data_IF_366564006047
#
_entry.id   IF_366564006047
#
_cell.length_a   1.000
_cell.length_b   1.000
_cell.length_c   1.000
_cell.angle_alpha   90.00
_cell.angle_beta   90.00
_cell.angle_gamma   90.00
#
_symmetry.space_group_name_H-M   'P 1'
#
loop_
_entity.id
_entity.type
_entity.pdbx_description
1 polymer ?
#
# COMPACT_ATOMS: atom_id res chain seq x y z
N UNK A 1 24.60 -52.04 -29.18
CA UNK A 1 23.58 -51.51 -28.58
C UNK A 1 24.13 -50.22 -27.25
N UNK A 2 23.45 -49.47 -28.09
CA UNK A 2 23.67 -48.02 -27.60
C UNK A 2 23.16 -47.11 -26.48
N UNK A 3 22.95 -47.06 -25.34
CA UNK A 3 22.33 -46.68 -24.11
C UNK A 3 22.36 -45.29 -24.65
N UNK A 4 21.43 -44.00 -25.31
CA UNK A 4 21.66 -42.62 -25.29
C UNK A 4 20.62 -42.86 -23.86
N UNK A 5 21.73 -41.83 -23.29
CA UNK A 5 20.73 -41.60 -21.99
C UNK A 5 20.56 -40.03 -22.19
N UNK A 6 18.83 -39.90 -22.37
CA UNK A 6 18.06 -38.42 -22.28
C UNK A 6 18.11 -37.92 -20.89
N UNK A 7 19.74 -36.80 -21.08
CA UNK A 7 19.84 -35.97 -19.63
C UNK A 7 18.34 -34.74 -19.43
N UNK A 8 17.61 -35.13 -18.73
CA UNK A 8 16.11 -33.86 -18.97
C UNK A 8 16.83 -33.00 -18.17
N UNK A 9 17.37 -31.29 -18.69
CA UNK A 9 17.91 -30.39 -18.02
C UNK A 9 16.19 -30.08 -17.34
N UNK A 10 15.69 -29.80 -15.62
CA UNK A 10 14.71 -29.17 -15.81
C UNK A 10 15.16 -27.41 -15.67
N UNK A 11 15.20 -26.76 -16.22
CA UNK A 11 15.29 -25.30 -16.53
C UNK A 11 14.15 -24.65 -15.47
N UNK A 12 14.76 -24.47 -14.35
CA UNK A 12 13.89 -23.82 -12.85
C UNK A 12 14.08 -21.92 -13.34
N UNK A 13 13.36 -21.72 -14.05
CA UNK A 13 13.14 -19.87 -14.49
C UNK A 13 12.87 -19.41 -12.83
N UNK A 14 13.44 -18.71 -12.36
CA UNK A 14 13.63 -18.05 -11.15
C UNK A 14 13.06 -16.51 -11.77
N UNK A 15 11.56 -16.39 -11.92
CA UNK A 15 11.06 -15.43 -12.19
C UNK A 15 11.37 -14.23 -10.80
N UNK A 16 12.44 -13.47 -11.01
CA UNK A 16 12.84 -12.30 -10.21
C UNK A 16 11.30 -11.43 -10.46
N UNK A 17 10.77 -11.47 -9.21
CA UNK A 17 9.97 -10.00 -9.19
C UNK A 17 10.19 -9.09 -8.93
N UNK A 18 10.80 -8.12 -9.60
CA UNK A 18 11.52 -6.88 -9.75
C UNK A 18 10.38 -5.81 -8.84
N UNK A 19 9.27 -6.17 -8.80
CA UNK A 19 8.27 -5.02 -8.20
C UNK A 19 6.48 -5.83 -7.43
N UNK A 20 6.36 -5.18 -6.91
CA UNK A 20 4.87 -5.48 -6.13
C UNK A 20 3.64 -4.74 -5.85
N UNK A 21 2.64 -5.59 -5.40
CA UNK A 21 1.35 -5.14 -5.21
C UNK A 21 0.84 -6.14 -4.24
N UNK A 22 -0.13 -5.08 -3.55
CA UNK A 22 -1.44 -5.65 -2.61
C UNK A 22 -2.16 -7.15 -3.24
N UNK A 23 -1.87 -8.18 -3.10
CA UNK A 23 -2.78 -9.41 -3.44
C UNK A 23 -3.98 -9.75 -2.50
N UNK A 24 -4.07 -9.64 -1.64
CA UNK A 24 -5.13 -9.76 -0.56
C UNK A 24 -5.12 -8.99 0.72
N UNK A 25 -5.99 -8.92 1.36
CA UNK A 25 -6.54 -8.52 2.59
C UNK A 25 -7.70 -9.61 3.14
N UNK A 26 -7.17 -9.99 3.91
CA UNK A 26 -7.86 -10.60 5.51
C UNK A 26 -8.39 -9.99 6.85
N UNK A 27 -9.61 -9.63 6.74
CA UNK A 27 -10.94 -9.04 7.89
C UNK A 27 -11.38 -9.77 8.59
N UNK A 28 -11.44 -10.08 9.68
CA UNK A 28 -11.91 -10.74 10.65
C UNK A 28 -12.04 -11.80 9.92
N UNK A 29 -10.69 -13.13 9.90
CA UNK A 29 -10.60 -14.29 9.18
C UNK A 29 -11.54 -14.84 7.52
N UNK A 30 -11.46 -13.22 7.06
CA UNK A 30 -12.25 -13.54 5.82
C UNK A 30 -11.62 -12.99 4.57
N UNK A 31 -10.68 -13.68 3.91
CA UNK A 31 -10.11 -13.35 2.92
C UNK A 31 -10.75 -13.02 1.49
N UNK A 32 -9.90 -11.39 1.33
CA UNK A 32 -10.61 -10.87 0.27
C UNK A 32 -9.33 -10.66 -0.57
N UNK A 33 -9.80 -10.99 -1.65
CA UNK A 33 -8.66 -11.34 -2.86
C UNK A 33 -8.61 -9.75 -3.52
N UNK A 34 -7.93 -9.27 -3.39
CA UNK A 34 -7.59 -7.71 -4.38
C UNK A 34 -7.31 -7.71 -5.63
N UNK A 35 -7.22 -6.42 -6.26
CA UNK A 35 -7.28 -5.94 -7.56
C UNK A 35 -6.34 -6.67 -8.46
N UNK A 36 -6.31 -7.76 -9.11
CA UNK A 36 -5.26 -8.25 -10.31
C UNK A 36 -5.00 -7.31 -11.37
N UNK A 37 -3.55 -6.73 -11.36
CA UNK A 37 -3.49 -6.05 -12.26
C UNK A 37 -3.08 -6.40 -13.37
N UNK A 38 -2.71 -7.64 -13.15
CA UNK A 38 -2.50 -8.67 -14.78
C UNK A 38 -3.34 -9.45 -15.05
N UNK A 39 -5.04 -9.76 -14.41
CA UNK A 39 -5.88 -10.63 -14.46
C UNK A 39 -7.47 -9.62 -14.98
N UNK A 40 -7.50 -8.96 -13.49
CA UNK A 40 -8.89 -8.40 -13.68
C UNK A 40 -9.24 -7.58 -14.62
N UNK A 41 -8.35 -6.47 -15.45
CA UNK A 41 -8.64 -5.73 -16.58
C UNK A 41 -8.67 -6.55 -18.22
N UNK A 42 -8.73 -8.02 -18.08
CA UNK A 42 -9.00 -9.19 -19.08
C UNK A 42 -10.54 -9.93 -18.95
N UNK A 43 -11.14 -9.53 -17.95
CA UNK A 43 -12.31 -10.37 -17.57
C UNK A 43 -13.46 -9.16 -18.49
N UNK A 44 -14.63 -9.77 -19.04
CA UNK A 44 -15.33 -9.08 -19.38
C UNK A 44 -16.51 -8.62 -18.43
N UNK A 45 -16.54 -9.33 -17.19
CA UNK A 45 -17.13 -8.99 -15.94
C UNK A 45 -16.09 -9.23 -14.47
N UNK A 46 -14.94 -8.29 -14.47
CA UNK A 46 -14.60 -8.12 -13.22
C UNK A 46 -15.10 -8.78 -12.34
N UNK A 47 -14.15 -9.62 -11.08
CA UNK A 47 -14.93 -10.09 -10.21
C UNK A 47 -14.75 -8.92 -8.91
N UNK A 48 -15.76 -8.73 -8.81
CA UNK A 48 -15.81 -7.37 -7.58
C UNK A 48 -14.87 -7.48 -6.31
N UNK A 49 -14.28 -6.22 -6.07
CA UNK A 49 -13.04 -6.41 -5.10
C UNK A 49 -13.24 -4.82 -4.12
N UNK A 50 -12.51 -5.37 -3.00
CA UNK A 50 -12.29 -4.32 -2.22
C UNK A 50 -11.19 -3.16 -2.07
N UNK A 51 -10.07 -3.64 -2.97
CA UNK A 51 -9.02 -3.16 -3.67
C UNK A 51 -8.90 -2.30 -4.60
N UNK A 52 -9.14 -0.96 -4.79
CA UNK A 52 -9.27 -0.15 -5.43
C UNK A 52 -8.53 -0.41 -7.11
N UNK A 53 -8.28 -0.10 -8.10
CA UNK A 53 -7.34 -0.55 -9.17
C UNK A 53 -6.01 -0.22 -9.16
N UNK A 54 -5.45 -0.83 -9.45
CA UNK A 54 -3.73 -0.17 -9.20
C UNK A 54 -3.35 -0.61 -11.02
N UNK A 55 -2.53 0.26 -11.52
CA UNK A 55 -1.84 0.12 -12.72
C UNK A 55 -1.06 -1.00 -13.16
N UNK A 56 -0.76 -1.69 -12.06
CA UNK A 56 0.39 -2.90 -12.45
C UNK A 56 1.26 -3.11 -10.85
N UNK A 57 2.40 -3.67 -10.95
CA UNK A 57 3.38 -3.57 -9.54
C UNK A 57 4.44 -2.62 -9.71
N UNK A 58 4.39 -1.94 -10.71
CA UNK A 58 5.59 -0.29 -10.83
C UNK A 58 5.21 1.07 -10.03
N UNK A 59 6.30 1.35 -9.45
CA UNK A 59 6.48 2.86 -8.79
C UNK A 59 5.61 3.56 -9.13
N UNK A 60 4.90 4.53 -8.23
CA UNK A 60 5.20 6.61 -8.72
C UNK A 60 6.21 6.77 -8.08
N UNK A 61 6.79 8.09 -8.80
CA UNK A 61 8.00 8.64 -8.60
C UNK A 61 7.47 10.16 -8.65
N UNK A 62 6.41 10.84 -9.21
CA UNK A 62 6.04 11.85 -9.10
C UNK A 62 5.29 12.37 -7.85
N UNK A 63 5.68 13.41 -7.11
CA UNK A 63 5.06 13.59 -5.77
C UNK A 63 3.93 14.05 -5.70
N UNK A 64 3.63 14.90 -7.34
CA UNK A 64 2.44 15.82 -7.73
C UNK A 64 1.46 15.23 -8.14
N UNK A 65 1.51 14.16 -8.78
CA UNK A 65 0.42 12.94 -9.52
C UNK A 65 -0.34 12.62 -8.26
N UNK A 66 -2.22 12.64 -8.93
CA UNK A 66 -2.81 11.75 -8.18
C UNK A 66 -2.67 10.46 -7.94
N UNK A 67 -2.15 9.54 -8.90
CA UNK A 67 -1.51 8.38 -9.05
C UNK A 67 -1.10 7.87 -7.42
N UNK A 68 -0.72 8.91 -6.48
CA UNK A 68 0.22 8.63 -5.54
C UNK A 68 -1.31 7.74 -4.68
N UNK A 69 -2.28 8.93 -4.68
CA UNK A 69 -3.11 8.31 -3.77
C UNK A 69 -3.88 7.22 -3.68
N UNK A 70 -3.98 6.37 -5.02
CA UNK A 70 -4.37 4.69 -4.64
C UNK A 70 -3.51 4.08 -5.73
N UNK A 71 -2.72 4.26 -6.46
CA UNK A 71 -1.86 4.00 -7.78
C UNK A 71 -2.48 4.36 -8.82
N UNK A 72 -2.08 4.78 -9.88
CA UNK A 72 -2.25 5.28 -11.19
C UNK A 72 -0.96 5.01 -11.71
N UNK A 73 -1.26 5.45 -13.13
CA UNK A 73 -0.06 5.54 -14.46
C UNK A 73 0.16 7.06 -15.40
N UNK A 74 -0.13 8.41 -14.77
CA UNK A 74 -0.64 9.20 -15.80
C UNK A 74 -0.03 9.23 -16.80
N UNK A 75 1.43 8.64 -16.86
CA UNK A 75 2.84 8.73 -18.15
C UNK A 75 1.77 7.68 -18.90
N UNK A 76 0.98 6.82 -18.72
CA UNK A 76 0.37 5.82 -19.66
C UNK A 76 -0.82 5.96 -19.25
N UNK A 77 -1.50 6.99 -18.93
CA UNK A 77 -2.84 7.15 -19.95
C UNK A 77 -4.02 7.06 -18.66
N UNK A 78 -3.35 6.31 -17.32
CA UNK A 78 -4.22 5.89 -16.15
C UNK A 78 -4.10 6.97 -14.81
N UNK A 79 -4.47 7.97 -15.48
CA UNK A 79 -4.83 8.89 -14.27
C UNK A 79 -5.70 8.79 -12.84
N UNK A 80 -4.78 8.46 -11.97
CA UNK A 80 -4.80 8.28 -10.41
C UNK A 80 -5.36 6.54 -10.18
N UNK A 81 -6.54 5.99 -9.78
CA UNK A 81 -7.46 5.03 -9.52
C UNK A 81 -9.04 5.23 -9.39
N UNK A 82 -9.65 4.34 -9.36
CA UNK A 82 -11.29 4.14 -9.17
C UNK A 82 -11.70 3.89 -8.26
N UNK A 83 -12.84 4.35 -7.43
CA UNK A 83 -13.17 3.26 -6.37
C UNK A 83 -13.76 2.06 -6.27
N UNK A 84 -13.51 1.24 -4.97
CA UNK A 84 -13.41 -0.42 -5.40
C UNK A 84 -14.95 -0.77 -5.63
N UNK A 85 -15.50 -1.24 -6.08
CA UNK A 85 -17.15 -1.97 -6.16
C UNK A 85 -17.41 -2.46 -4.52
N UNK A 86 -16.94 -2.95 -3.78
CA UNK A 86 -17.09 -3.95 -2.64
C UNK A 86 -16.05 -3.38 -1.56
N UNK A 87 -17.14 -3.36 -0.47
CA UNK A 87 -16.23 -2.53 0.98
C UNK A 87 -16.55 -4.07 1.92
N UNK A 88 -15.03 -3.99 2.32
CA UNK A 88 -14.70 -4.97 3.28
C UNK A 88 -15.56 -5.01 4.34
N UNK A 89 -15.66 -6.16 5.15
CA UNK A 89 -15.86 -6.14 6.80
C UNK A 89 -17.37 -6.67 6.64
N UNK A 90 -17.82 -6.44 7.89
CA UNK A 90 -17.76 -5.48 9.07
C UNK A 90 -16.80 -5.93 9.62
N UNK A 91 -15.96 -4.96 10.11
CA UNK A 91 -14.67 -5.18 10.97
C UNK A 91 -14.66 -4.03 12.16
N UNK A 92 -14.90 -4.30 13.65
CA UNK A 92 -14.71 -3.59 14.93
C UNK A 92 -13.52 -2.64 14.70
N UNK A 93 -14.00 -1.17 15.01
CA UNK A 93 -12.39 -0.46 15.29
C UNK A 93 -11.76 -1.44 16.50
N UNK A 94 -10.48 -1.05 16.88
CA UNK A 94 -9.55 -1.64 17.45
C UNK A 94 -9.13 -3.22 16.74
N UNK A 95 -9.90 -3.69 15.80
CA UNK A 95 -9.34 -5.12 15.32
C UNK A 95 -8.20 -5.12 14.05
N UNK A 96 -7.76 -5.62 14.29
CA UNK A 96 -5.95 -6.23 13.08
C UNK A 96 -6.73 -6.39 11.58
N UNK A 97 -6.33 -5.87 10.93
CA UNK A 97 -6.20 -6.04 9.73
C UNK A 97 -5.01 -6.24 8.68
N UNK A 98 -5.25 -8.17 8.10
CA UNK A 98 -3.87 -8.45 7.64
C UNK A 98 -4.15 -7.88 6.09
N UNK A 99 -3.13 -7.70 5.76
CA UNK A 99 -2.49 -7.31 3.35
C UNK A 99 -1.14 -8.16 3.46
N UNK A 100 -1.50 -9.03 2.42
CA UNK A 100 -0.61 -9.68 1.65
C UNK A 100 0.08 -9.44 0.17
N UNK A 101 0.82 -8.72 0.14
CA UNK A 101 1.71 -8.78 -0.62
C UNK A 101 2.37 -9.56 -2.14
N UNK A 102 2.73 -9.64 -2.93
CA UNK A 102 3.63 -10.57 -3.60
C UNK A 102 4.71 -10.39 -3.31
N UNK A 103 5.30 -10.99 -3.17
CA UNK A 103 7.17 -11.20 -3.13
C UNK A 103 8.09 -9.94 -2.96
N UNK A 104 8.06 -8.99 -1.78
CA UNK A 104 9.11 -8.12 -1.75
C UNK A 104 10.58 -8.33 -2.64
N UNK A 105 10.75 -7.71 -3.37
CA UNK A 105 11.93 -7.68 -3.72
C UNK A 105 13.07 -7.63 -2.29
N UNK A 106 14.32 -7.50 -2.05
CA UNK A 106 14.94 -7.55 -0.74
C UNK A 106 15.96 -6.65 -1.36
N UNK A 107 15.96 -5.66 -2.52
CA UNK A 107 16.48 -4.61 -2.87
C UNK A 107 15.71 -3.56 -2.39
N UNK A 108 14.00 -3.45 -2.54
CA UNK A 108 13.21 -2.50 -2.34
C UNK A 108 12.81 -1.98 -0.85
N UNK A 109 14.18 -1.94 0.30
CA UNK A 109 14.24 -1.75 1.38
C UNK A 109 13.67 -0.46 1.78
N UNK A 110 12.47 -0.15 2.65
CA UNK A 110 11.84 1.18 2.87
C UNK A 110 11.23 0.95 3.91
N UNK A 111 10.31 2.59 4.67
CA UNK A 111 9.06 2.28 5.32
C UNK A 111 7.60 2.00 4.81
N UNK A 112 6.95 1.41 5.51
CA UNK A 112 5.59 0.76 5.45
C UNK A 112 4.97 1.73 5.83
N UNK A 113 3.50 2.63 5.32
CA UNK A 113 2.95 3.77 5.69
C UNK A 113 1.34 2.91 5.60
N UNK A 114 0.74 2.97 6.79
CA UNK A 114 -0.70 2.88 6.81
C UNK A 114 -1.57 4.11 7.06
N UNK A 115 -2.43 4.63 6.28
CA UNK A 115 -3.49 6.06 6.63
C UNK A 115 -4.87 5.61 6.48
N UNK A 116 -6.00 6.54 6.94
CA UNK A 116 -7.16 6.06 6.64
C UNK A 116 -7.67 7.59 6.17
N UNK A 117 -9.29 7.42 5.33
CA UNK A 117 -9.76 8.70 5.06
C UNK A 117 -11.50 7.86 5.63
N UNK A 118 -12.71 8.55 5.94
CA UNK A 118 -13.73 8.69 6.38
C UNK A 118 -14.39 8.49 4.96
N UNK A 119 -15.01 7.84 4.57
CA UNK A 119 -16.41 8.03 3.44
C UNK A 119 -17.53 8.73 3.73
N UNK A 120 -18.04 9.58 2.65
CA UNK A 120 -19.33 10.53 3.13
C UNK A 120 -20.36 9.27 3.24
N UNK A 121 -21.21 9.48 4.11
CA UNK A 121 -22.54 8.59 4.47
C UNK A 121 -22.97 7.51 3.15
N UNK A 122 -22.88 8.18 2.02
CA UNK A 122 -23.13 7.31 0.76
C UNK A 122 -22.39 6.13 0.37
N UNK A 123 -21.14 5.75 1.67
CA UNK A 123 -20.00 5.21 0.90
C UNK A 123 -18.82 5.32 0.42
N UNK A 124 -17.39 4.23 0.18
CA UNK A 124 -16.65 4.71 0.03
C UNK A 124 -16.81 4.34 -1.77
N UNK A 125 -17.97 3.44 -2.29
CA UNK A 125 -17.71 2.84 -4.03
C UNK A 125 -17.80 4.10 -4.82
N UNK A 126 -18.28 5.39 -4.55
CA UNK A 126 -18.55 6.44 -5.43
C UNK A 126 -17.81 7.42 -5.01
N UNK A 127 -16.71 7.25 -3.74
CA UNK A 127 -15.98 8.58 -3.40
C UNK A 127 -14.12 8.63 -3.91
N UNK A 128 -14.00 9.36 -4.16
CA UNK A 128 -12.69 10.30 -5.12
C UNK A 128 -12.44 11.43 -3.53
N UNK A 129 -11.31 11.13 -2.86
CA UNK A 129 -10.87 11.99 -2.45
C UNK A 129 -10.38 13.36 -3.20
N UNK A 130 -10.17 13.21 -4.33
CA UNK A 130 -8.83 14.31 -5.26
C UNK A 130 -7.94 14.57 -4.44
N UNK A 131 -7.70 15.80 -4.21
CA UNK A 131 -6.77 16.44 -2.98
C UNK A 131 -7.44 16.84 -1.60
N UNK A 132 -8.32 16.97 -1.76
CA UNK A 132 -8.92 17.26 -0.09
C UNK A 132 -8.20 16.49 1.04
N UNK A 133 -7.46 17.32 1.97
CA UNK A 133 -7.17 16.75 3.47
C UNK A 133 -8.05 16.08 3.98
N UNK A 134 -7.97 14.73 3.62
CA UNK A 134 -8.83 13.86 4.47
C UNK A 134 -8.25 12.32 5.37
N UNK A 135 -7.13 12.42 5.03
CA UNK A 135 -5.95 10.98 5.44
C UNK A 135 -5.40 11.75 7.11
N UNK A 136 -5.65 10.30 7.25
CA UNK A 136 -4.87 10.41 8.64
C UNK A 136 -3.69 9.24 8.83
N UNK A 137 -2.48 9.34 9.16
CA UNK A 137 -1.83 7.90 9.55
C UNK A 137 -2.47 7.01 10.54
N UNK A 138 -2.26 5.51 10.43
CA UNK A 138 -2.55 5.10 11.57
C UNK A 138 -1.65 4.04 11.89
N UNK A 139 -0.45 4.05 11.01
CA UNK A 139 0.57 3.25 11.47
C UNK A 139 1.76 3.81 10.39
N UNK A 140 2.69 3.24 10.83
CA UNK A 140 4.08 3.35 10.08
C UNK A 140 5.14 2.57 10.55
N UNK A 141 6.05 2.41 9.84
CA UNK A 141 7.65 1.27 9.98
C UNK A 141 8.72 1.83 9.57
N UNK A 142 9.33 2.36 10.01
CA UNK A 142 10.55 2.95 9.18
C UNK A 142 11.58 1.97 9.14
N UNK A 143 13.09 2.58 9.08
CA UNK A 143 14.28 1.82 9.58
C UNK A 143 14.85 1.63 11.27
N UNK A 144 14.48 -0.21 11.10
CA UNK A 144 15.21 -0.14 12.78
C UNK A 144 16.22 0.08 12.81
N UNK A 145 16.58 1.24 13.91
CA UNK A 145 17.57 1.74 14.54
C UNK A 145 18.87 2.27 13.00
N UNK A 146 19.64 1.82 13.02
CA UNK A 146 20.95 1.90 11.83
C UNK A 146 21.03 0.92 10.74
N UNK A 147 19.95 0.09 11.00
CA UNK A 147 20.27 -1.22 10.41
C UNK A 147 19.77 -1.49 8.86
N UNK A 148 19.64 -2.68 7.86
CA UNK A 148 19.46 -2.79 7.15
C UNK A 148 17.44 -3.59 7.71
N UNK A 149 17.27 -3.54 8.27
CA UNK A 149 16.10 -4.15 8.88
C UNK A 149 14.64 -2.68 8.75
N UNK A 150 13.69 -2.63 7.90
CA UNK A 150 13.49 -2.03 7.31
C UNK A 150 11.53 -2.04 7.74
N UNK A 151 10.57 -1.27 7.48
CA UNK A 151 9.13 -1.70 7.52
C UNK A 151 8.55 -2.58 6.75
N UNK A 152 8.93 -2.73 5.50
CA UNK A 152 9.08 -4.05 4.40
C UNK A 152 9.82 -4.87 4.44
N UNK A 153 10.88 -5.05 5.60
CA UNK A 153 11.71 -6.59 5.48
C UNK A 153 10.98 -7.61 5.51
N UNK A 154 9.77 -7.59 6.59
CA UNK A 154 8.76 -8.53 6.58
C UNK A 154 8.09 -9.76 5.53
N UNK A 155 7.79 -8.51 4.21
CA UNK A 155 7.53 -8.76 2.64
C UNK A 155 8.44 -9.33 2.38
N UNK A 156 9.35 -9.51 2.40
CA UNK A 156 10.37 -10.21 1.70
C UNK A 156 11.05 -11.85 1.41
N UNK A 157 9.76 -12.23 2.63
CA UNK A 157 10.24 -13.34 3.14
C UNK A 157 8.86 -14.26 2.67
N UNK A 158 8.68 -15.63 2.59
CA UNK A 158 7.23 -16.11 2.32
C UNK A 158 6.15 -16.28 3.30
N UNK A 159 5.33 -15.86 2.91
CA UNK A 159 4.35 -15.37 4.17
C UNK A 159 3.89 -13.64 3.70
N UNK A 160 5.05 -13.23 3.67
CA UNK A 160 4.72 -11.22 3.02
C UNK A 160 3.87 -10.69 3.31
N UNK A 161 3.17 -10.53 4.52
CA UNK A 161 2.04 -10.17 5.17
C UNK A 161 2.62 -8.97 5.60
N UNK A 162 2.03 -8.19 6.16
CA UNK A 162 1.77 -6.67 7.06
C UNK A 162 0.64 -7.07 7.91
N UNK A 163 0.51 -6.16 8.99
CA UNK A 163 -1.38 -6.13 9.64
C UNK A 163 -0.94 -4.41 10.24
N UNK A 164 -2.16 -3.98 10.25
CA UNK A 164 -2.09 -2.61 10.70
C UNK A 164 -3.42 -2.62 11.67
N UNK A 165 -3.64 -2.08 12.81
CA UNK A 165 -4.65 -1.87 13.81
C UNK A 165 -5.46 -1.12 13.53
N UNK A 166 -6.59 -0.99 12.93
CA UNK A 166 -7.79 0.17 12.84
C UNK A 166 -7.70 1.02 14.43
N UNK A 167 -7.84 2.17 14.30
CA UNK A 167 -7.78 2.97 16.00
C UNK A 167 -9.14 2.86 16.16
N UNK A 168 -9.31 2.39 18.12
CA UNK A 168 -10.15 2.12 18.85
C UNK A 168 -11.33 3.43 18.69
N UNK A 169 -10.88 4.12 18.48
CA UNK A 169 -12.13 5.15 19.27
C UNK A 169 -12.34 5.61 17.46
N UNK A 170 -11.80 5.07 16.36
CA UNK A 170 -12.60 5.59 15.34
C UNK A 170 -14.26 5.51 15.43
N UNK A 171 -15.43 6.43 14.51
CA UNK A 171 -16.79 6.19 14.25
C UNK A 171 -17.13 5.28 13.30
N UNK A 172 -18.10 4.64 13.63
CA UNK A 172 -18.42 3.76 12.44
C UNK A 172 -18.57 3.97 11.11
N UNK A 173 -18.43 3.43 10.22
CA UNK A 173 -18.74 4.29 8.80
C UNK A 173 -17.90 3.60 7.87
N UNK A 174 -17.80 3.34 6.57
CA UNK A 174 -16.65 3.18 5.24
C UNK A 174 -15.98 3.96 5.97
N UNK A 175 -14.28 3.16 5.53
CA UNK A 175 -13.43 4.20 5.15
C UNK A 175 -12.57 3.47 4.13
N UNK A 176 -12.26 4.58 3.49
CA UNK A 176 -10.83 4.21 2.84
C UNK A 176 -9.23 3.86 3.56
N UNK A 177 -8.75 3.14 3.30
CA UNK A 177 -7.36 2.67 3.93
C UNK A 177 -6.59 2.67 3.46
N UNK A 178 -4.82 3.70 2.73
CA UNK A 178 -4.44 3.71 1.96
C UNK A 178 -2.85 2.68 2.68
N UNK A 179 -2.60 2.00 1.98
CA UNK A 179 -1.25 1.26 2.49
C UNK A 179 -0.27 1.36 1.34
N UNK A 180 1.06 1.62 1.76
CA UNK A 180 2.37 1.83 0.97
C UNK A 180 3.27 1.29 1.17
N UNK A 181 4.42 1.29 0.55
CA UNK A 181 5.79 0.94 0.45
C UNK A 181 6.44 2.45 -0.15
N UNK A 182 7.49 2.82 0.55
CA UNK A 182 8.50 3.76 -0.29
C UNK A 182 9.81 2.83 -0.32
N UNK A 183 10.29 2.61 -1.42
CA UNK A 183 11.09 1.98 -1.76
C UNK A 183 12.57 3.12 -1.75
N UNK A 184 13.65 3.05 -0.89
CA UNK A 184 14.77 3.94 -1.23
C UNK A 184 16.35 3.86 -1.32
N UNK A 185 15.97 2.65 -2.42
CA UNK A 185 17.28 2.10 -3.45
C UNK A 185 18.12 3.19 -4.23
N UNK A 186 17.04 4.18 -4.58
CA UNK A 186 17.53 4.62 -5.58
C UNK A 186 17.25 6.41 -5.03
N UNK A 187 16.97 6.28 -3.43
CA UNK A 187 16.52 7.60 -3.39
C UNK A 187 17.49 8.81 -3.15
N UNK A 188 18.69 8.80 -3.10
CA UNK A 188 19.96 9.38 -2.52
C UNK A 188 19.83 11.01 -3.34
N UNK A 189 18.80 11.18 -4.27
CA UNK A 189 18.41 12.49 -5.07
C UNK A 189 16.99 12.10 -5.78
N UNK A 190 16.29 13.43 -5.24
CA UNK A 190 14.73 13.47 -6.39
C UNK A 190 15.01 13.85 -7.70
N UNK A 191 14.00 13.34 -8.63
CA UNK A 191 12.98 11.88 -8.35
C UNK A 191 13.96 10.74 -8.21
N UNK A 192 13.81 9.77 -7.19
CA UNK A 192 14.39 8.73 -6.97
C UNK A 192 13.36 7.76 -5.66
N UNK A 193 13.08 8.06 -5.03
CA UNK A 193 12.13 7.44 -4.08
C UNK A 193 11.32 6.81 -4.85
N UNK A 194 10.89 5.67 -4.54
CA UNK A 194 9.68 5.08 -5.34
C UNK A 194 8.46 4.57 -5.01
N UNK A 195 7.32 4.99 -4.55
CA UNK A 195 5.91 4.52 -3.96
C UNK A 195 5.18 4.09 -4.59
N UNK A 196 4.65 3.43 -3.86
CA UNK A 196 3.90 1.64 -3.86
C UNK A 196 2.70 1.69 -2.82
N UNK A 197 1.46 2.61 -3.67
CA UNK A 197 0.43 2.95 -2.52
C UNK A 197 -0.59 1.87 -3.35
N UNK A 198 -1.64 0.89 -2.41
CA UNK A 198 -2.91 0.69 -3.00
C UNK A 198 -3.85 0.96 -1.64
N UNK A 199 -4.66 1.25 -2.00
CA UNK A 199 -6.07 1.48 -1.00
C UNK A 199 -7.33 0.55 -1.05
N UNK A 200 -7.44 0.03 0.00
CA UNK A 200 -8.82 -0.67 0.43
C UNK A 200 -9.96 -0.11 0.92
N UNK A 201 -11.15 -0.90 1.06
CA UNK A 201 -12.14 -0.14 1.39
C UNK A 201 -13.22 -1.04 2.52
N UNK A 202 -13.37 -0.67 3.70
CA UNK A 202 -13.54 -1.33 4.89
C UNK A 202 -14.70 -0.34 5.27
N UNK A 203 -15.71 -1.44 5.75
CA UNK A 203 -16.60 -1.28 6.89
C UNK A 203 -16.50 -1.13 8.45
N UNK A 204 -16.25 0.01 9.15
CA UNK A 204 -16.12 -0.48 10.45
C UNK A 204 -16.89 -0.12 11.40
N UNK A 205 -17.26 -0.79 12.07
CA UNK A 205 -18.03 -0.88 13.04
C UNK A 205 -17.70 -0.42 14.91
N UNK A 206 -18.30 -0.27 15.68
CA UNK A 206 -17.91 0.15 17.28
C UNK A 206 -19.21 1.18 17.63
N UNK A 207 -18.63 1.77 19.17
CA UNK A 207 -19.09 2.60 19.24
C UNK A 207 -17.89 4.41 19.68
N UNK A 208 -16.82 4.33 18.68
CA UNK A 208 -15.71 5.58 18.62
C UNK A 208 -16.97 6.90 18.17
N UNK A 209 -16.07 7.91 18.11
CA UNK A 209 -17.19 9.11 17.67
C UNK A 209 -16.06 9.68 16.85
N UNK A 210 -14.74 9.67 17.01
CA UNK A 210 -13.85 10.08 16.32
C UNK A 210 -13.65 9.81 14.76
N UNK A 211 -13.21 10.72 13.82
CA UNK A 211 -12.99 10.93 12.44
C UNK A 211 -11.65 10.94 12.13
N UNK A 212 -10.96 10.41 13.10
CA UNK A 212 -9.20 11.29 13.10
C UNK A 212 -8.73 12.51 13.64
N UNK A 213 -7.87 12.94 13.65
CA UNK A 213 -7.60 13.92 14.49
C UNK A 213 -8.17 15.10 13.33
N UNK A 214 -7.90 16.46 13.52
CA UNK A 214 -8.13 17.73 13.05
C UNK A 214 -7.62 18.11 12.21
N UNK A 215 -6.06 18.11 12.72
CA UNK A 215 -5.78 18.34 11.13
C UNK A 215 -5.01 17.22 10.22
N UNK A 216 -5.86 17.15 8.80
CA UNK A 216 -5.38 15.91 7.84
C UNK A 216 -4.80 15.87 6.88
N UNK A 217 -4.49 15.56 6.13
CA UNK A 217 -3.12 15.66 4.68
C UNK A 217 -3.81 15.03 3.51
N UNK A 218 -3.57 15.95 2.35
CA UNK A 218 -4.05 15.55 1.09
C UNK A 218 -2.85 14.71 0.66
N UNK A 219 -3.17 14.19 -0.39
CA UNK A 219 -2.21 12.95 -1.22
C UNK A 219 -2.83 13.16 -2.75
N UNK A 220 -2.43 13.79 -3.52
CA UNK A 220 -0.52 14.37 -3.38
C UNK A 220 -0.67 15.41 -2.21
N UNK A 221 0.28 15.80 -1.82
CA UNK A 221 0.76 17.45 -1.07
C UNK A 221 1.35 17.19 0.40
N UNK A 222 1.21 16.09 0.71
CA UNK A 222 2.02 15.13 1.88
C UNK A 222 3.39 15.04 2.39
N UNK A 223 3.28 14.75 0.99
CA UNK A 223 5.42 14.30 0.53
C UNK A 223 5.94 15.49 -0.40
N UNK A 224 7.54 15.71 0.39
CA UNK A 224 7.97 16.65 -0.68
C UNK A 224 9.38 15.95 -0.62
N UNK A 225 9.85 16.47 -1.68
CA UNK A 225 11.13 16.15 -2.84
C UNK A 225 11.90 16.47 -1.49
N UNK A 226 11.52 17.35 -0.78
CA UNK A 226 12.86 17.56 -0.01
C UNK A 226 12.66 16.68 2.06
N UNK A 227 11.61 16.63 1.86
CA UNK A 227 11.80 15.86 3.28
C UNK A 227 12.92 14.42 2.95
N UNK A 228 13.30 14.57 4.37
CA UNK A 228 14.61 14.05 4.89
C UNK A 228 14.45 12.25 4.48
N UNK A 229 13.08 11.90 4.81
CA UNK A 229 13.06 10.09 4.27
C UNK A 229 12.45 10.10 2.68
N UNK A 230 12.32 11.05 1.82
CA UNK A 230 12.48 10.82 0.34
C UNK A 230 13.30 10.95 -0.20
N UNK A 231 13.92 12.14 0.12
CA UNK A 231 15.84 11.98 -0.43
C UNK A 231 16.43 11.44 0.75
N UNK A 232 17.13 10.29 0.79
CA UNK A 232 17.43 9.81 1.58
C UNK A 232 18.56 8.97 0.71
N UNK A 233 19.82 8.56 1.95
CA UNK A 233 20.37 7.66 1.53
C UNK A 233 20.87 6.82 2.46
N UNK A 234 20.15 4.54 2.12
CA UNK A 234 19.74 4.15 2.67
C UNK A 234 21.00 3.37 3.04
N UNK A 235 22.18 3.60 2.42
CA UNK A 235 23.55 3.09 2.39
C UNK A 235 24.14 3.17 3.45
N UNK A 236 23.95 4.79 3.87
CA UNK A 236 24.74 5.30 5.08
C UNK A 236 24.04 5.07 6.07
N UNK A 237 25.22 5.10 6.91
CA UNK A 237 24.76 5.04 8.81
C UNK A 237 23.88 5.67 8.99
N UNK A 238 22.56 6.52 8.88
CA UNK A 238 21.98 7.34 9.64
C UNK A 238 20.95 7.17 9.90
N UNK A 239 20.04 8.07 10.78
CA UNK A 239 18.71 7.66 11.15
C UNK A 239 17.90 7.87 10.05
N UNK A 240 16.59 7.58 10.08
CA UNK A 240 15.46 7.77 8.94
C UNK A 240 13.86 8.33 9.97
N UNK A 241 13.88 9.16 9.09
CA UNK A 241 12.72 9.84 9.63
C UNK A 241 11.13 9.78 8.52
N UNK A 242 10.32 9.00 8.84
CA UNK A 242 9.45 8.54 8.04
C UNK A 242 8.65 9.70 7.56
N UNK A 243 8.26 10.18 6.43
CA UNK A 243 7.36 10.81 5.47
C UNK A 243 6.20 10.77 6.11
N UNK A 244 5.54 12.38 6.30
CA UNK A 244 4.00 12.51 6.38
C UNK A 244 3.73 13.28 7.79
N UNK A 245 2.26 13.05 8.03
CA UNK A 245 2.21 13.72 9.61
C UNK A 245 2.07 12.39 10.96
N UNK A 246 2.22 12.58 12.19
CA UNK A 246 2.19 11.61 13.25
C UNK A 246 1.19 10.76 12.90
N UNK A 247 1.71 9.71 13.63
CA UNK A 247 0.40 8.97 13.47
C UNK A 247 -0.74 9.28 14.49
N UNK A 248 -1.95 9.25 14.08
CA UNK A 248 -2.75 9.16 15.08
C UNK A 248 -3.41 8.09 15.87
N UNK A 249 -3.69 8.86 17.05
CA UNK A 249 -3.59 7.88 18.41
C UNK A 249 -4.96 8.40 18.89
N UNK A 250 -6.12 7.37 18.99
CA UNK A 250 -6.84 7.81 20.41
C UNK A 250 -5.99 8.14 22.05
#
# INVERSE_FOLDING_TARGET
MQLKTFSNLLAFAATVAAHGYVDNVTINGILYTGYQPYSDPYYATPPPRIIRPVQGNGPITDLTLIDLQCGGYSEGGIVGSKPANLTGGPVAAGSTVSLRWTLWPESHSGPVITYMAKCPAAGCSTYLPGTDAVWFKVQATGRIGNSSVWGDTPLMTAGNSYSYTIPSCLAAGSYIVRHEIIALHAAWTYPGAQFYPSCHQIQVTGSGTSTGPSSKVAIPGVYKATDPGITYDMYASQPYTIPGPAVFTC
#
